data_IF_055400039554
#
_entry.id   IF_055400039554
#
_cell.length_a   1.000
_cell.length_b   1.000
_cell.length_c   1.000
_cell.angle_alpha   90.00
_cell.angle_beta   90.00
_cell.angle_gamma   90.00
#
_symmetry.space_group_name_H-M   'P 1'
#
loop_
_entity.id
_entity.type
_entity.pdbx_description
1 polymer ?
#
# COMPACT_ATOMS: atom_id res chain seq x y z
N UNK A 1 -8.50 -21.08 -3.35
CA UNK A 1 -6.96 -21.57 -3.26
C UNK A 1 -6.27 -22.42 -3.17
N UNK A 2 -5.33 -23.50 -3.11
CA UNK A 2 -5.22 -24.43 -2.24
C UNK A 2 -4.96 -23.61 -0.62
N UNK A 3 -4.77 -24.06 0.45
CA UNK A 3 -4.21 -23.50 1.72
C UNK A 3 -2.25 -23.64 1.69
N UNK A 4 -1.87 -22.14 1.57
CA UNK A 4 -0.67 -21.57 1.27
C UNK A 4 0.00 -22.58 2.53
N UNK A 5 -0.62 -22.71 3.54
CA UNK A 5 -0.22 -23.88 4.82
C UNK A 5 0.43 -25.12 4.44
N UNK A 6 -0.52 -25.52 3.26
CA UNK A 6 -0.68 -26.96 3.16
C UNK A 6 0.03 -27.60 1.87
N UNK A 7 1.00 -26.12 1.35
CA UNK A 7 2.20 -26.50 0.32
C UNK A 7 2.71 -27.36 -0.14
N UNK A 8 2.96 -28.32 -0.74
CA UNK A 8 4.21 -29.82 -0.73
C UNK A 8 5.69 -28.62 -0.34
N UNK A 9 6.28 -29.72 -0.05
CA UNK A 9 7.50 -29.17 0.19
C UNK A 9 8.36 -29.29 -1.11
N UNK A 10 9.20 -28.41 -0.88
CA UNK A 10 9.88 -27.69 -2.09
C UNK A 10 8.80 -26.77 -3.44
N UNK A 11 7.85 -26.87 -3.13
CA UNK A 11 6.59 -26.07 -3.76
C UNK A 11 6.39 -24.65 -3.36
N UNK A 12 6.64 -23.39 -3.79
CA UNK A 12 6.83 -21.87 -4.04
C UNK A 12 5.85 -21.44 -4.57
N UNK A 13 5.22 -20.26 -4.11
CA UNK A 13 4.58 -18.99 -5.01
C UNK A 13 5.33 -17.78 -5.52
N UNK A 14 5.20 -17.94 -6.62
CA UNK A 14 6.07 -16.74 -7.37
C UNK A 14 5.75 -15.62 -7.21
N UNK A 15 6.04 -14.32 -6.43
CA UNK A 15 6.03 -13.26 -6.17
C UNK A 15 6.58 -12.11 -7.10
N UNK A 16 6.03 -11.50 -8.10
CA UNK A 16 6.81 -10.31 -8.97
C UNK A 16 6.38 -8.97 -7.87
N UNK A 17 7.66 -8.61 -7.72
CA UNK A 17 8.55 -7.25 -7.02
C UNK A 17 8.58 -6.31 -8.19
N UNK A 18 8.42 -4.86 -7.53
CA UNK A 18 8.37 -3.87 -8.42
C UNK A 18 9.92 -3.24 -8.63
N UNK A 19 10.43 -2.32 -8.93
CA UNK A 19 11.66 -1.53 -8.56
C UNK A 19 11.83 -0.75 -6.92
N UNK A 20 10.71 -1.21 -6.55
CA UNK A 20 10.45 -0.39 -5.00
C UNK A 20 10.84 -1.79 -4.10
N UNK A 21 10.84 -3.07 -4.80
CA UNK A 21 10.87 -3.61 -3.53
C UNK A 21 9.48 -4.36 -3.04
N UNK A 22 8.32 -3.84 -4.06
CA UNK A 22 7.17 -4.04 -3.29
C UNK A 22 6.77 -5.09 -4.36
N UNK A 23 5.88 -5.95 -3.21
CA UNK A 23 5.05 -7.11 -4.29
C UNK A 23 4.02 -6.57 -4.97
N UNK A 24 3.69 -7.15 -6.47
CA UNK A 24 2.72 -6.48 -7.04
C UNK A 24 2.42 -7.95 -7.54
N UNK A 25 1.10 -7.49 -8.96
CA UNK A 25 0.39 -8.54 -9.43
C UNK A 25 -0.55 -9.34 -8.80
N UNK A 26 -1.54 -10.46 -8.83
CA UNK A 26 -1.95 -11.60 -7.95
C UNK A 26 -1.45 -12.04 -6.94
N UNK A 27 -0.67 -12.74 -6.83
CA UNK A 27 0.34 -13.61 -6.15
C UNK A 27 0.99 -12.49 -4.69
N UNK A 28 1.19 -11.36 -5.24
CA UNK A 28 1.25 -10.24 -4.14
C UNK A 28 -0.03 -10.44 -3.11
N UNK A 29 -1.51 -10.78 -3.72
CA UNK A 29 -2.31 -11.15 -2.86
C UNK A 29 -2.65 -12.32 -2.08
N UNK A 30 -2.24 -12.92 -2.51
CA UNK A 30 -2.10 -14.26 -1.80
C UNK A 30 -0.81 -14.30 -0.44
N UNK A 31 0.77 -13.39 -0.99
CA UNK A 31 1.35 -13.60 0.43
C UNK A 31 0.36 -12.33 1.07
N UNK A 32 0.09 -11.19 0.61
CA UNK A 32 -0.80 -10.44 2.12
C UNK A 32 -1.71 -11.17 2.95
N UNK A 33 -2.27 -12.06 1.97
CA UNK A 33 -3.36 -13.11 2.96
C UNK A 33 -2.46 -13.92 3.99
N UNK A 34 -1.75 -14.69 3.63
CA UNK A 34 -0.86 -15.32 4.21
C UNK A 34 -0.63 -15.37 5.34
N UNK A 35 0.33 -13.59 5.52
CA UNK A 35 0.72 -12.91 6.31
C UNK A 35 -0.23 -12.60 6.95
N UNK A 36 -1.31 -12.12 6.65
CA UNK A 36 -2.31 -12.03 7.75
C UNK A 36 -3.26 -12.79 8.20
N UNK A 37 -3.13 -14.33 7.87
CA UNK A 37 -3.42 -15.38 9.10
C UNK A 37 -2.46 -15.86 9.63
N UNK A 38 -0.85 -15.68 9.48
CA UNK A 38 0.43 -15.72 10.41
C UNK A 38 0.18 -14.94 11.54
N UNK A 39 0.37 -13.41 11.58
CA UNK A 39 0.42 -13.01 12.18
C UNK A 39 -1.35 -12.79 12.96
N UNK A 40 -1.84 -14.00 13.15
CA UNK A 40 -3.33 -13.95 13.96
C UNK A 40 -2.84 -15.40 14.82
N UNK A 41 -1.61 -15.90 14.47
CA UNK A 41 -1.07 -17.52 15.46
C UNK A 41 -0.82 -16.93 16.65
N UNK A 42 -1.37 -16.93 17.60
CA UNK A 42 -0.30 -17.22 19.10
C UNK A 42 0.86 -17.22 18.73
N UNK A 43 1.60 -18.76 18.47
CA UNK A 43 2.75 -18.92 18.16
C UNK A 43 3.66 -17.83 17.49
N UNK A 44 3.29 -17.50 16.19
CA UNK A 44 3.91 -16.87 15.47
C UNK A 44 3.94 -15.16 15.70
N UNK A 45 3.10 -14.44 16.07
CA UNK A 45 2.84 -12.89 16.30
C UNK A 45 1.84 -12.64 17.90
N UNK A 46 2.63 -13.02 19.09
CA UNK A 46 1.71 -12.85 20.22
C UNK A 46 1.15 -11.52 20.07
N UNK A 47 -0.22 -11.30 20.85
CA UNK A 47 -0.83 -9.49 21.04
C UNK A 47 -0.25 -8.95 21.81
N UNK A 48 0.12 -9.87 22.96
CA UNK A 48 0.45 -9.40 24.84
C UNK A 48 1.94 -8.08 24.36
N UNK A 49 2.94 -8.37 23.43
CA UNK A 49 3.57 -7.40 23.13
C UNK A 49 2.65 -5.82 22.36
N UNK A 50 3.12 -4.79 23.33
CA UNK A 50 2.57 -3.63 22.69
C UNK A 50 2.65 -2.95 21.10
N UNK A 51 4.28 -3.00 21.23
CA UNK A 51 4.62 -2.43 19.75
C UNK A 51 5.46 -3.66 18.96
N UNK A 52 5.38 -3.23 18.12
CA UNK A 52 6.63 -4.52 16.93
C UNK A 52 7.58 -4.31 17.07
N UNK A 53 8.40 -3.20 17.56
CA UNK A 53 9.63 -2.83 18.40
C UNK A 53 10.02 -3.93 19.46
N UNK A 54 8.76 -4.17 20.36
CA UNK A 54 9.46 -5.04 21.26
C UNK A 54 8.65 -6.82 21.02
N UNK A 55 8.49 -7.11 19.91
CA UNK A 55 8.54 -8.25 19.53
C UNK A 55 10.04 -9.13 18.73
N UNK A 56 10.30 -10.56 19.61
CA UNK A 56 11.64 -10.08 19.62
C UNK A 56 11.85 -10.84 17.99
N UNK A 57 13.23 -10.91 17.79
CA UNK A 57 13.72 -11.12 16.56
C UNK A 57 13.42 -12.60 16.10
N UNK A 58 14.10 -13.08 17.30
CA UNK A 58 13.43 -14.28 16.38
C UNK A 58 12.13 -14.83 16.15
N UNK A 59 11.03 -14.21 16.86
CA UNK A 59 10.18 -14.32 16.35
C UNK A 59 10.03 -13.85 14.53
N UNK A 60 10.66 -12.88 14.58
CA UNK A 60 10.61 -12.20 13.21
C UNK A 60 11.26 -12.72 12.13
N UNK A 61 12.19 -13.63 12.70
CA UNK A 61 12.98 -14.06 11.83
C UNK A 61 12.30 -15.84 11.67
N UNK A 62 11.92 -16.16 12.46
CA UNK A 62 10.83 -17.67 12.22
C UNK A 62 9.36 -17.08 11.26
N UNK A 63 8.42 -15.68 11.32
CA UNK A 63 8.14 -15.82 10.20
C UNK A 63 8.09 -15.15 9.08
N UNK A 64 9.69 -14.90 8.79
CA UNK A 64 10.27 -14.63 7.86
C UNK A 64 10.95 -15.96 7.12
N UNK A 65 11.21 -17.21 7.85
CA UNK A 65 11.39 -18.37 7.42
C UNK A 65 10.39 -18.85 6.69
N UNK A 66 9.25 -19.10 7.12
CA UNK A 66 8.44 -19.64 7.08
C UNK A 66 7.44 -18.64 5.68
N UNK A 67 7.90 -17.47 5.81
CA UNK A 67 7.42 -16.87 4.28
C UNK A 67 8.48 -17.72 2.95
N UNK A 68 9.90 -17.57 3.39
CA UNK A 68 10.91 -17.98 2.31
C UNK A 68 10.19 -19.60 2.10
N UNK A 69 10.00 -20.42 2.99
CA UNK A 69 9.24 -21.93 2.76
C UNK A 69 8.23 -21.99 1.44
N UNK A 70 7.25 -20.90 1.48
CA UNK A 70 6.03 -20.65 0.57
C UNK A 70 5.88 -20.19 -0.52
N UNK A 71 7.15 -18.88 0.13
CA UNK A 71 6.87 -18.14 -1.51
C UNK A 71 8.24 -17.74 -2.46
N UNK A 72 8.67 -17.26 -3.50
CA UNK A 72 9.85 -17.44 -4.16
C UNK A 72 9.81 -15.89 -4.64
N UNK A 73 10.49 -14.91 -4.75
CA UNK A 73 10.91 -13.81 -5.26
C UNK A 73 11.04 -13.10 -6.37
N UNK A 74 10.63 -12.63 -7.07
CA UNK A 74 11.02 -12.54 -8.90
C UNK A 74 11.19 -11.00 -9.17
N UNK A 75 11.82 -10.27 -9.81
CA UNK A 75 11.88 -8.93 -10.61
C UNK A 75 10.49 -8.94 -11.97
N UNK A 76 9.69 -7.93 -11.32
CA UNK A 76 8.76 -7.93 -12.14
C UNK A 76 8.54 -7.51 -14.17
N UNK A 77 9.92 -7.25 -14.40
CA UNK A 77 10.35 -7.39 -15.87
C UNK A 77 11.35 -8.06 -16.45
N UNK A 78 11.40 -9.64 -15.29
CA UNK A 78 12.35 -10.52 -15.52
C UNK A 78 12.19 -11.84 -14.83
N UNK A 79 12.17 -13.16 -15.07
CA UNK A 79 12.42 -13.99 -15.21
C UNK A 79 13.45 -14.94 -13.87
N UNK A 80 14.29 -13.68 -13.80
CA UNK A 80 15.44 -13.92 -12.73
C UNK A 80 15.15 -13.94 -11.48
N UNK A 81 15.63 -14.69 -10.77
CA UNK A 81 15.55 -14.54 -9.35
C UNK A 81 16.60 -13.50 -8.81
N UNK A 82 15.99 -12.83 -7.44
CA UNK A 82 16.92 -11.66 -6.61
C UNK A 82 17.61 -12.35 -5.79
N UNK A 83 18.59 -10.86 -6.00
CA UNK A 83 19.92 -11.42 -5.23
C UNK A 83 19.65 -10.93 -3.74
N UNK A 84 20.49 -11.14 -2.68
CA UNK A 84 20.66 -10.98 -1.40
C UNK A 84 20.36 -10.20 -0.83
N UNK A 85 21.10 -8.83 -1.80
CA UNK A 85 20.56 -7.22 -1.12
C UNK A 85 19.12 -7.07 -1.40
N UNK A 86 18.84 -6.95 -2.49
CA UNK A 86 17.04 -7.02 -2.88
C UNK A 86 16.03 -8.07 -1.77
N UNK A 87 16.83 -9.49 -1.60
CA UNK A 87 15.72 -9.98 -0.51
C UNK A 87 15.73 -9.44 0.62
N UNK A 88 16.38 -8.70 1.17
CA UNK A 88 16.87 -8.27 2.43
C UNK A 88 15.72 -6.69 2.31
N UNK A 89 15.87 -6.11 1.39
CA UNK A 89 14.51 -5.37 1.19
C UNK A 89 13.49 -5.55 1.09
N UNK A 90 12.93 -6.87 0.06
CA UNK A 90 11.79 -7.49 0.01
C UNK A 90 11.88 -7.82 1.66
N UNK A 91 12.28 -8.51 2.67
CA UNK A 91 12.15 -8.90 4.15
C UNK A 91 11.74 -7.72 4.77
N UNK A 92 12.28 -6.85 4.73
CA UNK A 92 12.34 -5.33 5.55
C UNK A 92 10.51 -4.47 5.30
N UNK A 93 9.93 -4.83 3.75
CA UNK A 93 8.74 -4.80 3.20
C UNK A 93 8.05 -5.94 4.03
N UNK A 94 7.86 -6.97 3.73
CA UNK A 94 7.24 -8.04 4.64
C UNK A 94 7.13 -7.95 5.77
N UNK A 95 8.17 -7.89 6.93
CA UNK A 95 7.88 -7.45 8.23
C UNK A 95 6.90 -6.05 8.62
N UNK A 96 7.15 -4.85 8.05
CA UNK A 96 6.96 -4.14 7.73
C UNK A 96 5.11 -4.16 7.49
N UNK A 97 4.51 -5.18 6.72
CA UNK A 97 3.46 -5.41 6.26
C UNK A 97 2.87 -6.21 7.78
N UNK A 98 3.66 -7.11 7.95
CA UNK A 98 2.84 -7.86 9.31
C UNK A 98 2.52 -7.40 10.37
N UNK A 99 3.85 -5.91 11.05
CA UNK A 99 3.37 -4.93 11.96
C UNK A 99 2.19 -4.27 11.58
N UNK A 100 2.29 -3.95 10.81
CA UNK A 100 0.78 -3.73 9.47
C UNK A 100 -0.81 -4.27 10.20
N UNK A 101 -0.56 -5.56 9.90
CA UNK A 101 -1.48 -6.41 9.67
C UNK A 101 -1.94 -7.17 11.66
N UNK A 102 -0.37 -7.36 12.14
CA UNK A 102 -0.97 -7.25 13.61
C UNK A 102 -1.34 -6.39 14.22
N UNK A 103 -1.17 -4.48 14.03
CA UNK A 103 -1.93 -3.26 14.54
C UNK A 103 -3.39 -4.13 14.10
N UNK A 104 -3.53 -3.83 13.08
CA UNK A 104 -5.00 -4.19 12.32
C UNK A 104 -5.49 -5.09 13.26
N UNK A 105 -5.36 -6.25 13.45
CA UNK A 105 -5.58 -7.42 14.06
C UNK A 105 -6.33 -7.33 15.66
N UNK A 106 -5.12 -6.22 16.15
CA UNK A 106 -5.36 -5.71 17.40
C UNK A 106 -6.85 -4.49 17.85
N UNK A 107 -6.59 -4.34 16.45
CA UNK A 107 -7.67 -2.98 16.71
C UNK A 107 -8.76 -3.75 16.52
N UNK A 108 -8.98 -4.89 15.43
CA UNK A 108 -10.24 -5.36 15.14
C UNK A 108 -10.37 -6.38 16.72
N UNK A 109 -9.69 -6.89 17.04
CA UNK A 109 -10.40 -7.74 18.31
C UNK A 109 -10.77 -6.25 19.04
N UNK A 110 -10.14 -5.22 19.29
CA UNK A 110 -10.42 -4.17 20.30
C UNK A 110 -11.77 -3.52 19.74
N UNK A 111 -12.20 -3.11 19.08
CA UNK A 111 -13.58 -2.82 18.12
C UNK A 111 -14.72 -3.73 18.81
N UNK A 112 -14.70 -5.34 18.76
CA UNK A 112 -15.55 -6.17 19.25
C UNK A 112 -15.58 -6.33 20.86
N UNK A 113 -14.54 -6.39 21.39
CA UNK A 113 -14.82 -6.53 22.86
C UNK A 113 -14.27 -5.45 24.00
N UNK A 114 -13.72 -4.21 23.30
CA UNK A 114 -13.48 -3.32 24.19
C UNK A 114 -14.82 -2.18 24.35
N UNK A 115 -14.97 -2.11 26.00
CA UNK A 115 -15.82 -1.42 26.89
C UNK A 115 -15.29 -0.62 27.68
N UNK A 116 -15.12 0.51 27.84
CA UNK A 116 -14.54 1.41 29.04
C UNK A 116 -14.70 1.11 30.29
N UNK A 117 -16.12 1.13 30.61
CA UNK A 117 -16.65 0.69 31.71
C UNK A 117 -17.12 -0.45 32.27
N UNK A 118 -16.39 -1.49 31.59
CA UNK A 118 -15.92 -2.71 31.98
C UNK A 118 -14.75 -2.98 32.34
N UNK A 119 -14.86 -4.24 33.52
CA UNK A 119 -13.63 -5.00 34.10
C UNK A 119 -12.61 -5.67 33.49
N UNK A 120 -11.59 -5.51 33.00
CA UNK A 120 -10.27 -6.34 32.83
C UNK A 120 -10.97 -8.19 32.21
N UNK A 121 -11.44 -8.04 33.30
CA UNK A 121 -11.74 -9.96 33.51
C UNK A 121 -13.41 -9.84 32.44
N UNK A 122 -14.11 -9.29 32.64
CA UNK A 122 -15.26 -8.89 32.08
C UNK A 122 -15.21 -9.32 30.46
N UNK A 123 -14.27 -8.32 30.17
CA UNK A 123 -13.99 -7.98 28.48
C UNK A 123 -12.83 -8.68 28.06
N UNK A 124 -12.32 -9.31 28.93
CA UNK A 124 -11.17 -10.55 28.49
C UNK A 124 -12.43 -12.16 28.35
N UNK A 125 -13.46 -12.39 29.39
CA UNK A 125 -14.53 -13.15 29.20
C UNK A 125 -15.35 -13.13 27.64
N UNK A 126 -15.83 -12.12 27.65
CA UNK A 126 -16.45 -11.93 26.33
C UNK A 126 -15.92 -12.08 24.83
N UNK A 127 -14.67 -12.50 24.73
CA UNK A 127 -13.77 -12.67 23.62
C UNK A 127 -14.26 -14.22 23.32
N UNK A 128 -14.57 -14.56 22.07
CA UNK A 128 -14.95 -15.42 21.47
C UNK A 128 -14.45 -16.12 20.37
N UNK A 129 -13.47 -14.98 20.13
CA UNK A 129 -12.46 -15.76 18.78
C UNK A 129 -11.53 -16.64 19.13
N UNK A 130 -11.53 -18.05 18.64
CA UNK A 130 -10.30 -19.03 18.85
C UNK A 130 -9.41 -18.73 18.59
N UNK A 131 -8.55 -17.79 17.93
CA UNK A 131 -7.07 -17.64 17.75
C UNK A 131 -6.43 -16.81 18.98
N UNK A 132 -7.77 -16.39 19.76
CA UNK A 132 -6.93 -15.26 21.00
C UNK A 132 -6.67 -16.46 22.04
N UNK A 133 -5.55 -16.00 22.29
CA UNK A 133 -4.94 -16.55 24.15
C UNK A 133 -5.59 -15.71 24.96
N UNK A 134 -5.69 -15.73 26.07
CA UNK A 134 -6.90 -15.26 26.88
C UNK A 134 -5.91 -14.41 27.91
N UNK A 135 -4.63 -15.42 28.00
CA UNK A 135 -3.91 -14.63 28.95
C UNK A 135 -2.85 -13.19 28.35
N UNK A 136 -2.62 -13.45 26.96
CA UNK A 136 -2.03 -12.54 26.03
C UNK A 136 -3.17 -11.13 25.91
N UNK A 137 -3.99 -11.87 26.38
CA UNK A 137 -5.21 -10.72 25.83
C UNK A 137 -5.50 -10.03 27.11
N UNK A 138 -5.68 -10.60 28.18
CA UNK A 138 -5.67 -9.82 29.61
C UNK A 138 -4.54 -8.51 28.99
N UNK A 139 -3.25 -8.89 29.08
CA UNK A 139 -2.15 -7.56 28.91
C UNK A 139 -2.58 -7.07 28.61
N UNK A 140 -3.36 -7.35 26.87
CA UNK A 140 -3.58 -6.19 26.10
C UNK A 140 -4.63 -4.83 26.55
N UNK A 141 -5.30 -5.60 26.69
CA UNK A 141 -6.51 -5.15 27.72
C UNK A 141 -6.52 -3.84 29.00
N UNK A 142 -5.64 -5.06 30.01
CA UNK A 142 -4.88 -3.63 31.08
C UNK A 142 -4.39 -2.98 30.44
N UNK A 143 -3.44 -2.77 29.13
CA UNK A 143 -2.94 -1.90 28.37
C UNK A 143 -3.87 -0.36 27.79
N UNK A 144 -4.73 -1.54 27.14
CA UNK A 144 -6.40 -0.42 26.63
C UNK A 144 -6.56 0.55 27.63
N UNK A 145 -7.01 -0.20 28.92
CA UNK A 145 -7.44 0.83 30.05
C UNK A 145 -7.01 1.53 30.20
N UNK A 146 -5.51 2.04 30.55
CA UNK A 146 -3.97 2.84 30.91
C UNK A 146 -4.83 3.87 30.05
N UNK A 147 -4.58 4.57 31.20
CA UNK A 147 -4.75 6.61 30.87
C UNK A 147 -4.25 6.70 29.42
N UNK A 148 -2.82 6.32 29.77
CA UNK A 148 -1.78 7.02 28.57
C UNK A 148 -2.74 6.03 27.40
N UNK A 149 -3.25 4.91 26.77
CA UNK A 149 -3.62 4.37 25.98
C UNK A 149 -5.38 5.19 25.60
N UNK A 150 -5.85 5.32 26.83
CA UNK A 150 -7.06 6.00 26.38
C UNK A 150 -6.88 7.53 26.25
N UNK A 151 -5.86 8.30 26.33
CA UNK A 151 -5.86 9.16 26.29
C UNK A 151 -5.01 9.67 24.40
N UNK A 152 -4.22 8.57 23.77
CA UNK A 152 -3.87 8.24 22.54
C UNK A 152 -5.35 7.99 21.74
N UNK A 153 -5.97 7.06 22.08
CA UNK A 153 -7.11 6.65 21.55
C UNK A 153 -7.87 7.96 21.26
N UNK A 154 -8.24 8.61 22.09
CA UNK A 154 -9.29 9.94 21.49
C UNK A 154 -8.41 10.41 21.01
N UNK A 155 -7.26 10.81 21.05
CA UNK A 155 -6.38 12.21 20.22
C UNK A 155 -6.52 11.09 18.96
N UNK A 156 -6.27 10.37 18.37
CA UNK A 156 -6.35 9.40 17.16
C UNK A 156 -7.52 9.19 16.34
N UNK A 157 -8.64 9.22 17.43
CA UNK A 157 -10.41 9.62 17.27
C UNK A 157 -10.43 10.63 16.20
N UNK A 158 -9.98 12.19 17.31
CA UNK A 158 -9.89 13.25 16.93
C UNK A 158 -9.48 13.74 15.67
N UNK A 159 -7.85 13.13 15.17
CA UNK A 159 -7.24 13.28 14.16
C UNK A 159 -8.06 12.12 12.90
N UNK A 160 -8.62 11.38 12.99
CA UNK A 160 -9.07 10.19 12.19
C UNK A 160 -9.96 11.06 11.59
N UNK A 161 -11.26 11.52 12.45
CA UNK A 161 -12.14 12.56 11.98
C UNK A 161 -12.14 13.57 11.08
N UNK A 162 -10.97 14.59 11.06
CA UNK A 162 -10.47 15.27 10.02
C UNK A 162 -9.54 14.71 8.62
N UNK A 163 -9.86 12.78 8.70
CA UNK A 163 -9.57 12.65 7.30
C UNK A 163 -11.37 12.78 6.19
N UNK A 164 -11.05 13.52 5.25
CA UNK A 164 -11.94 14.12 4.28
C UNK A 164 -11.73 13.35 3.14
N UNK A 165 -10.70 13.14 3.00
CA UNK A 165 -10.66 12.57 1.04
C UNK A 165 -9.90 11.17 0.90
N UNK A 166 -10.88 10.53 1.51
CA UNK A 166 -10.99 8.59 1.55
C UNK A 166 -10.38 8.03 0.06
N UNK A 167 -9.62 6.84 0.42
CA UNK A 167 -9.69 6.45 -0.95
C UNK A 167 -10.67 5.40 -1.36
N UNK A 168 -10.83 4.75 -2.02
CA UNK A 168 -11.84 3.94 -2.40
C UNK A 168 -11.28 2.95 -3.74
N UNK A 169 -10.51 2.48 -3.54
CA UNK A 169 -9.49 1.48 -3.95
C UNK A 169 -9.64 0.20 -3.64
N UNK A 170 -10.22 -0.24 -2.19
CA UNK A 170 -10.73 -1.99 -1.79
C UNK A 170 -9.02 -2.03 -1.55
N UNK A 171 -9.45 -3.77 -1.60
CA UNK A 171 -8.06 -4.35 -1.60
C UNK A 171 -6.98 -4.26 -2.23
N UNK A 172 -7.31 -3.16 -3.60
CA UNK A 172 -5.72 -3.45 -4.23
C UNK A 172 -5.06 -2.08 -3.72
N UNK A 173 -4.07 -2.94 -3.63
CA UNK A 173 -2.70 -1.77 -2.80
C UNK A 173 -2.20 -0.60 -3.91
N UNK A 174 -2.00 0.44 -3.75
CA UNK A 174 -0.87 1.53 -4.29
C UNK A 174 0.43 1.30 -5.60
N UNK A 175 0.79 -0.02 -4.83
CA UNK A 175 1.82 -0.53 -5.76
C UNK A 175 1.38 -1.33 -6.83
N UNK A 176 0.54 -1.73 -6.43
CA UNK A 176 -0.53 -2.68 -7.23
C UNK A 176 -1.16 -1.60 -8.18
N UNK A 177 -1.69 -0.62 -7.98
CA UNK A 177 -2.10 0.36 -8.59
C UNK A 177 -1.64 1.02 -9.64
N UNK A 178 -0.30 1.35 -9.22
CA UNK A 178 0.87 2.13 -10.14
C UNK A 178 1.19 1.48 -11.03
N UNK A 179 1.52 -0.05 -10.99
CA UNK A 179 1.79 -1.19 -11.93
C UNK A 179 0.26 -1.64 -13.13
N UNK A 180 -0.59 -1.41 -12.89
CA UNK A 180 -2.15 -1.70 -13.47
C UNK A 180 -2.05 -0.06 -14.19
N UNK A 181 -1.69 1.16 -13.58
CA UNK A 181 -1.75 2.31 -14.87
C UNK A 181 -0.51 2.09 -15.69
N UNK A 182 0.91 1.91 -15.31
CA UNK A 182 1.95 1.63 -16.58
C UNK A 182 1.60 0.96 -17.25
N UNK A 183 1.28 -0.33 -16.86
CA UNK A 183 0.95 -1.11 -17.95
C UNK A 183 -0.63 -0.38 -18.60
N UNK A 184 -1.36 -0.07 -18.42
CA UNK A 184 -2.74 0.78 -19.07
C UNK A 184 -2.25 1.54 -20.28
N UNK A 185 -0.89 2.55 -19.36
CA UNK A 185 -0.03 3.53 -20.25
C UNK A 185 1.12 3.17 -21.31
N UNK A 186 0.95 2.05 -21.86
CA UNK A 186 2.28 1.51 -22.75
C UNK A 186 3.86 1.66 -21.38
N UNK A 187 3.85 0.99 -20.65
CA UNK A 187 5.02 1.11 -20.01
C UNK A 187 5.25 2.35 -19.18
N UNK A 188 4.55 3.80 -19.39
CA UNK A 188 4.84 4.81 -19.06
C UNK A 188 4.35 5.12 -17.28
N UNK A 189 5.41 4.80 -16.60
CA UNK A 189 4.86 5.38 -15.09
C UNK A 189 3.86 6.40 -14.82
N UNK A 190 2.92 5.90 -14.46
CA UNK A 190 2.02 7.10 -13.42
C UNK A 190 2.55 8.23 -12.36
N UNK A 191 2.18 9.75 -12.77
CA UNK A 191 2.04 11.16 -11.86
C UNK A 191 1.21 10.19 -10.58
N UNK A 192 1.83 11.06 -9.60
CA UNK A 192 1.28 10.96 -8.32
C UNK A 192 -0.41 11.69 -8.26
N UNK A 193 -0.04 12.30 -9.53
CA UNK A 193 -1.65 13.22 -9.67
C UNK A 193 -2.51 11.65 -10.23
N UNK A 194 -2.44 11.10 -10.98
CA UNK A 194 -2.72 10.30 -11.73
C UNK A 194 -3.24 9.03 -10.57
N UNK A 195 -1.99 8.66 -9.91
CA UNK A 195 -2.63 7.87 -8.61
C UNK A 195 -3.75 7.95 -7.63
N UNK A 196 -3.62 9.37 -7.34
CA UNK A 196 -4.62 10.19 -6.74
C UNK A 196 -5.90 9.99 -7.10
N UNK A 197 -5.97 10.69 -8.71
CA UNK A 197 -7.73 10.48 -9.19
C UNK A 197 -7.72 8.56 -9.54
N UNK A 198 -7.33 8.26 -9.39
CA UNK A 198 -7.78 6.59 -9.66
C UNK A 198 -8.45 6.22 -8.82
N UNK A 199 -7.17 6.32 -7.49
CA UNK A 199 -7.71 6.29 -6.01
C UNK A 199 -8.68 6.54 -5.44
N UNK A 200 -9.18 7.65 -6.24
CA UNK A 200 -10.59 8.17 -5.67
C UNK A 200 -11.46 8.21 -6.46
N UNK A 201 -11.41 7.68 -7.58
CA UNK A 201 -12.48 7.17 -8.86
C UNK A 201 -13.16 6.03 -8.11
N UNK A 202 -14.69 5.77 -8.50
CA UNK A 202 -14.51 4.14 -7.98
C UNK A 202 -15.08 4.01 -9.33
N UNK A 203 -15.52 2.44 -9.40
CA UNK A 203 -15.52 1.95 -10.91
C UNK A 203 -16.77 2.25 -12.01
N UNK A 204 -17.66 3.12 -11.40
CA UNK A 204 -18.77 3.59 -11.71
C UNK A 204 -18.49 4.80 -12.02
N UNK A 205 -17.22 5.30 -11.86
CA UNK A 205 -16.45 7.11 -12.71
C UNK A 205 -16.89 7.77 -11.46
N UNK A 206 -17.76 7.56 -10.41
CA UNK A 206 -18.01 8.69 -9.42
C UNK A 206 -16.75 8.71 -8.76
N UNK A 207 -17.02 10.45 -8.21
CA UNK A 207 -15.83 10.34 -6.82
C UNK A 207 -16.07 10.53 -5.97
N UNK A 208 -15.26 9.62 -5.09
CA UNK A 208 -15.46 9.29 -3.59
C UNK A 208 -16.24 10.22 -2.81
N UNK A 209 -15.93 11.53 -2.87
CA UNK A 209 -16.56 12.83 -2.06
C UNK A 209 -16.84 14.14 -3.25
N UNK A 210 -17.37 15.35 -2.86
CA UNK A 210 -17.17 16.75 -2.86
C UNK A 210 -15.94 16.88 -3.00
N UNK A 211 -15.31 17.02 -1.85
CA UNK A 211 -14.04 17.69 -1.66
C UNK A 211 -12.99 16.81 -2.49
N UNK A 212 -12.44 15.48 -2.92
CA UNK A 212 -11.81 15.00 -3.50
C UNK A 212 -12.28 15.41 -5.29
N UNK A 213 -13.52 15.13 -5.57
CA UNK A 213 -13.94 16.29 -7.12
C UNK A 213 -13.19 17.23 -7.19
N UNK A 214 -13.39 18.19 -6.47
CA UNK A 214 -12.37 19.48 -5.81
C UNK A 214 -11.19 19.51 -6.53
N UNK A 215 -10.29 18.39 -5.77
CA UNK A 215 -8.89 18.14 -6.00
C UNK A 215 -8.69 17.77 -7.43
N UNK A 216 -9.83 17.09 -8.08
CA UNK A 216 -9.47 16.06 -9.35
C UNK A 216 -9.72 17.04 -10.50
N UNK A 217 -11.03 17.62 -9.92
CA UNK A 217 -11.26 18.96 -11.16
C UNK A 217 -10.02 19.86 -11.40
N UNK A 218 -9.19 20.40 -10.29
CA UNK A 218 -8.30 21.33 -10.20
C UNK A 218 -6.72 20.33 -10.81
N UNK A 219 -6.63 19.30 -10.90
CA UNK A 219 -5.65 18.32 -11.33
C UNK A 219 -5.93 18.30 -13.17
N UNK A 220 -7.05 18.37 -13.32
CA UNK A 220 -7.78 18.17 -14.22
C UNK A 220 -7.35 19.68 -15.79
N UNK A 221 -7.49 20.47 -14.61
CA UNK A 221 -7.58 21.50 -15.40
C UNK A 221 -6.01 22.34 -15.42
N UNK A 222 -5.30 21.64 -14.70
CA UNK A 222 -3.68 22.45 -14.64
C UNK A 222 -3.39 21.35 -15.81
N UNK A 223 -3.57 20.22 -16.06
CA UNK A 223 -3.36 19.44 -17.05
C UNK A 223 -3.18 19.69 -18.26
N UNK A 224 -4.83 20.57 -18.80
CA UNK A 224 -5.24 21.20 -19.74
C UNK A 224 -4.49 22.29 -20.02
N UNK A 225 -4.14 23.17 -18.86
CA UNK A 225 -3.48 24.54 -19.33
C UNK A 225 -2.19 23.77 -19.84
N UNK A 226 -1.39 22.71 -19.37
CA UNK A 226 0.26 22.67 -19.62
C UNK A 226 0.37 21.94 -20.62
N UNK A 227 -1.22 21.39 -21.25
CA UNK A 227 -1.17 20.46 -22.69
C UNK A 227 -0.90 22.09 -23.89
N UNK A 228 -1.75 22.28 -23.70
CA UNK A 228 -1.98 23.78 -24.44
C UNK A 228 -1.16 24.72 -25.02
N UNK A 229 -0.47 24.73 -23.66
CA UNK A 229 0.91 25.54 -23.27
C UNK A 229 2.31 25.03 -24.41
N UNK A 230 2.30 23.69 -24.06
CA UNK A 230 3.46 22.50 -24.87
C UNK A 230 2.88 22.86 -26.56
N UNK A 231 1.37 22.49 -26.45
CA UNK A 231 0.95 22.79 -28.16
C UNK A 231 1.30 24.39 -29.03
N UNK A 232 1.31 25.25 -27.85
CA UNK A 232 1.53 26.87 -28.65
C UNK A 232 3.11 26.89 -28.34
N UNK A 233 4.31 26.71 -27.53
CA UNK A 233 5.33 26.60 -27.56
C UNK A 233 6.17 25.52 -29.06
N UNK A 234 5.14 24.53 -29.43
CA UNK A 234 5.57 24.11 -30.61
C UNK A 234 5.07 23.86 -31.41
N UNK A 235 4.43 24.58 -31.72
CA UNK A 235 3.77 25.39 -33.28
C UNK A 235 4.24 26.86 -32.86
N UNK A 236 4.36 27.63 -32.15
CA UNK A 236 4.78 29.14 -32.20
C UNK A 236 6.68 28.68 -32.66
N UNK A 237 7.42 27.75 -32.28
CA UNK A 237 8.85 27.34 -32.53
C UNK A 237 8.96 26.39 -34.10
N UNK A 238 8.26 25.92 -34.63
CA UNK A 238 7.38 26.01 -35.93
C UNK A 238 7.77 27.01 -36.77
N UNK A 239 6.55 27.76 -36.45
CA UNK A 239 6.24 29.11 -36.97
C UNK A 239 7.75 29.98 -37.33
N UNK A 240 8.42 30.12 -36.30
CA UNK A 240 9.82 31.16 -36.52
C UNK A 240 10.84 30.04 -37.19
N UNK A 241 10.77 28.75 -37.08
CA UNK A 241 11.35 28.18 -38.25
C UNK A 241 11.49 28.99 -39.69
N UNK A 242 10.10 28.25 -39.79
CA UNK A 242 9.59 28.83 -41.73
C UNK A 242 10.05 30.37 -41.50
N UNK A 243 9.73 31.56 -40.74
CA UNK A 243 9.90 32.51 -40.73
C UNK A 243 11.35 33.04 -41.33
N UNK A 244 12.45 32.07 -40.47
CA UNK A 244 13.72 32.35 -40.99
C UNK A 244 14.07 31.64 -41.84
N UNK A 245 13.20 30.43 -42.33
CA UNK A 245 14.07 29.66 -43.71
C UNK A 245 13.16 30.94 -44.95
N UNK A 246 12.32 31.53 -44.65
CA UNK A 246 11.58 32.62 -45.57
C UNK A 246 12.80 33.64 -45.76
N UNK A 247 13.22 34.18 -44.49
CA UNK A 247 13.92 35.34 -44.64
C UNK A 247 15.68 35.00 -45.38
N UNK A 248 16.13 33.85 -45.27
CA UNK A 248 17.31 32.87 -46.21
C UNK A 248 16.86 33.70 -47.28
N UNK A 249 15.77 32.86 -48.12
CA UNK A 249 15.19 32.24 -49.22
C UNK A 249 15.12 34.10 -50.01
N UNK A 250 14.53 34.91 -48.91
CA UNK A 250 14.59 36.15 -49.55
C UNK A 250 16.24 37.06 -50.04
N UNK A 251 17.03 36.69 -48.81
CA UNK A 251 18.33 37.37 -49.11
C UNK A 251 18.88 36.30 -50.20
N UNK A 252 18.53 34.88 -50.38
CA UNK A 252 19.63 34.02 -51.51
C UNK A 252 19.04 34.58 -52.91
N UNK A 253 18.00 34.91 -52.94
CA UNK A 253 17.37 35.57 -54.13
C UNK A 253 17.70 37.07 -54.91
N UNK A 254 18.31 38.09 -54.31
CA UNK A 254 19.02 38.94 -54.02
C UNK A 254 20.70 39.21 -54.68
N UNK A 255 21.07 37.91 -54.74
CA UNK A 255 22.34 37.90 -55.38
C UNK A 255 22.54 37.45 -56.83
N UNK A 256 22.33 38.19 -57.25
CA UNK A 256 22.52 37.68 -59.20
C UNK A 256 22.53 39.24 -59.82
#
# INVERSE_FOLDING_TARGET
>A
MPDIWELPEGQRVNVKINNLYQPVGEESTCLCHFIGTMVRKVGFAPISYLNWHRMPNNKKEEMWSTIELKFQFQLFDSDEGIDEATLKHVKKWVLSDMNTKWRQWKNELKSQIFDENQTVKHIVENCKDPRVNLDQLKTLVEYWLSSKAMEQSATNRSNRSKLSEPHCTGTRSFPRIVEDLTTESNRIPPTRADVYVRSRTRKDGSIVNPRAAVVVERIQEKRMKARLLRIYHKLHGQMMCLLKLKDQKEEDVFVV
#
